data_IF_901158956598
#
_entry.id   IF_901158956598
#
_cell.length_a   1.000
_cell.length_b   1.000
_cell.length_c   1.000
_cell.angle_alpha   90.00
_cell.angle_beta   90.00
_cell.angle_gamma   90.00
#
_symmetry.space_group_name_H-M   'P 1'
#
loop_
_entity.id
_entity.type
_entity.pdbx_description
1 polymer ?
#
# COMPACT_ATOMS: atom_id res chain seq x y z
N UNK A 1 22.56 10.62 21.99
CA UNK A 1 23.30 10.30 20.58
C UNK A 1 22.22 10.91 19.44
N UNK A 2 22.78 11.87 18.36
CA UNK A 2 21.96 12.40 17.88
C UNK A 2 21.63 11.58 16.83
N UNK A 3 20.02 11.27 16.68
CA UNK A 3 19.10 11.09 15.75
C UNK A 3 19.57 11.14 14.69
N UNK A 4 20.10 10.34 13.64
CA UNK A 4 19.93 10.93 11.90
C UNK A 4 18.48 11.03 11.39
N UNK A 5 18.44 12.45 11.28
CA UNK A 5 17.61 13.01 10.67
C UNK A 5 16.87 11.94 9.60
N UNK A 6 16.98 11.00 8.76
CA UNK A 6 16.63 10.68 7.47
C UNK A 6 15.94 9.14 7.39
N UNK A 7 15.69 8.66 8.94
CA UNK A 7 15.03 7.56 8.76
C UNK A 7 13.69 7.67 8.53
N UNK A 8 13.09 6.77 7.57
CA UNK A 8 11.60 6.58 6.96
C UNK A 8 11.63 5.30 7.95
N UNK A 9 10.76 5.57 8.91
CA UNK A 9 10.34 4.20 9.91
C UNK A 9 9.81 3.16 9.08
N UNK A 10 9.89 2.03 9.03
CA UNK A 10 9.28 1.14 8.80
C UNK A 10 8.89 -0.05 10.24
N UNK A 11 7.63 0.18 10.72
CA UNK A 11 7.85 -0.14 12.33
C UNK A 11 7.40 -1.62 12.46
N UNK A 12 7.58 -2.58 12.77
CA UNK A 12 7.54 -3.70 13.63
C UNK A 12 6.67 -3.76 14.62
N UNK A 13 5.44 -3.79 15.07
CA UNK A 13 4.46 -3.67 15.90
C UNK A 13 4.34 -4.67 17.41
N UNK A 14 4.76 -4.33 18.48
CA UNK A 14 4.53 -5.09 19.30
C UNK A 14 2.77 -5.41 20.11
N UNK A 15 2.80 -6.30 20.85
CA UNK A 15 1.27 -6.62 20.96
C UNK A 15 0.54 -6.28 21.78
N UNK A 16 -0.33 -5.33 22.02
CA UNK A 16 -0.56 -4.67 23.54
C UNK A 16 -2.18 -5.03 23.42
N UNK A 17 -3.08 -4.88 22.61
CA UNK A 17 -4.35 -5.43 22.34
C UNK A 17 -4.93 -6.75 21.27
N UNK A 18 -5.71 -7.73 21.90
CA UNK A 18 -6.25 -7.97 20.16
C UNK A 18 -6.90 -7.40 19.28
N UNK A 19 -7.36 -6.25 19.21
CA UNK A 19 -8.00 -5.80 17.96
C UNK A 19 -7.22 -4.54 17.53
N UNK A 20 -6.49 -4.43 18.36
CA UNK A 20 -5.44 -2.77 18.02
C UNK A 20 -4.39 -2.62 18.15
N UNK A 21 -3.67 -2.32 17.11
CA UNK A 21 -2.04 -2.35 17.04
C UNK A 21 -1.45 -0.44 16.68
N UNK A 22 -0.45 0.02 17.56
CA UNK A 22 -0.39 1.02 17.62
C UNK A 22 1.57 1.26 16.95
N UNK A 23 1.37 2.39 16.13
CA UNK A 23 2.95 2.56 15.70
C UNK A 23 3.73 4.16 16.35
N UNK A 24 4.04 4.39 17.03
CA UNK A 24 5.05 5.38 17.38
C UNK A 24 4.95 6.20 16.54
N UNK A 25 4.97 7.30 15.84
CA UNK A 25 4.90 8.70 15.07
C UNK A 25 5.47 9.56 15.64
N UNK A 26 5.61 9.78 17.01
CA UNK A 26 6.32 11.12 17.54
C UNK A 26 7.14 12.36 16.73
N UNK A 27 8.06 11.32 16.48
CA UNK A 27 9.67 12.07 15.54
C UNK A 27 8.81 12.33 14.09
N UNK A 28 7.87 12.31 13.85
CA UNK A 28 6.73 13.12 12.62
C UNK A 28 6.18 14.15 12.97
N UNK A 29 7.36 14.85 11.65
CA UNK A 29 7.01 16.86 12.00
C UNK A 29 5.83 17.31 11.12
N UNK A 30 5.27 16.29 10.06
CA UNK A 30 4.25 16.62 8.69
C UNK A 30 3.71 16.61 9.03
N UNK A 31 1.85 17.34 8.37
CA UNK A 31 0.85 17.65 8.25
C UNK A 31 -0.52 16.12 7.45
N UNK A 32 0.77 15.35 6.67
CA UNK A 32 0.37 14.44 5.80
C UNK A 32 1.11 13.31 5.72
N UNK A 33 0.32 12.26 5.43
CA UNK A 33 0.89 10.75 5.46
C UNK A 33 0.19 9.83 4.88
N UNK A 34 0.95 10.18 3.66
CA UNK A 34 0.06 9.23 2.10
C UNK A 34 0.70 7.63 3.37
N UNK A 35 -0.46 6.84 3.27
CA UNK A 35 1.05 5.33 4.01
C UNK A 35 -0.21 4.48 3.24
N UNK A 36 -0.09 3.09 3.30
CA UNK A 36 -0.26 2.04 2.85
C UNK A 36 0.54 0.57 3.44
N UNK A 37 -0.64 -0.78 3.46
CA UNK A 37 0.12 -1.97 3.76
C UNK A 37 1.18 -2.48 3.59
N UNK A 38 2.25 -2.53 4.22
CA UNK A 38 3.40 -3.59 3.53
C UNK A 38 3.21 -4.38 3.92
N UNK A 39 2.85 -5.02 5.18
CA UNK A 39 2.23 -6.28 5.65
C UNK A 39 1.11 -6.72 6.16
N UNK A 40 0.06 -7.77 6.03
CA UNK A 40 -0.56 -8.09 6.90
C UNK A 40 -0.49 -9.50 7.30
N UNK A 41 -1.14 -10.36 8.67
CA UNK A 41 -1.24 -11.40 8.92
C UNK A 41 -2.57 -11.00 9.86
N UNK A 42 -3.88 -11.46 9.09
CA UNK A 42 -4.79 -11.75 9.72
C UNK A 42 -5.31 -12.64 9.64
N UNK A 43 -6.31 -13.11 11.15
CA UNK A 43 -7.08 -14.69 10.94
C UNK A 43 -8.36 -14.78 10.24
N UNK A 44 -8.58 -15.86 9.03
CA UNK A 44 -9.93 -16.28 8.31
C UNK A 44 -10.32 -16.55 9.45
N UNK A 45 -11.29 -16.10 10.55
CA UNK A 45 -12.47 -16.69 11.40
C UNK A 45 -13.08 -15.77 11.36
N UNK A 46 -13.10 -15.06 10.15
CA UNK A 46 -14.05 -13.99 9.77
C UNK A 46 -13.52 -13.66 8.26
N UNK A 47 -14.19 -12.11 7.96
CA UNK A 47 -13.70 -11.63 7.01
C UNK A 47 -12.34 -11.00 6.91
N UNK A 48 -11.67 -11.02 5.69
CA UNK A 48 -10.39 -10.10 5.85
C UNK A 48 -10.81 -8.91 5.87
N UNK A 49 -10.56 -8.10 7.24
CA UNK A 49 -10.68 -6.94 7.65
C UNK A 49 -9.47 -6.19 8.40
N UNK A 50 -8.97 -5.29 7.94
CA UNK A 50 -7.90 -4.72 8.20
C UNK A 50 -7.97 -3.38 7.32
N UNK A 51 -8.04 -1.94 8.73
CA UNK A 51 -7.12 -0.78 8.26
C UNK A 51 -6.50 -0.25 8.61
N UNK A 52 -5.89 0.72 7.86
CA UNK A 52 -4.51 1.63 8.21
C UNK A 52 -5.67 2.90 8.84
N UNK A 53 -4.92 3.49 9.86
CA UNK A 53 -5.71 5.02 10.13
C UNK A 53 -4.52 5.61 10.49
N UNK A 54 -4.37 7.22 10.69
CA UNK A 54 -3.65 7.81 10.96
C UNK A 54 -4.41 9.04 11.93
N UNK A 55 -4.09 9.10 13.43
CA UNK A 55 -4.51 9.74 14.54
C UNK A 55 -3.74 10.78 14.63
N UNK A 56 -4.15 12.35 14.45
CA UNK A 56 -3.41 13.15 14.55
C UNK A 56 -2.90 14.27 15.64
N UNK A 57 -3.59 13.64 17.11
CA UNK A 57 -3.35 14.08 18.53
C UNK A 57 -3.70 13.20 19.60
N UNK A 58 -2.44 13.70 20.42
CA UNK A 58 -1.42 15.02 20.44
C UNK A 58 -0.46 14.86 19.49
N UNK A 59 -0.08 13.82 19.35
CA UNK A 59 0.96 13.34 17.61
C UNK A 59 0.49 12.19 16.68
N UNK A 60 1.60 12.51 15.90
CA UNK A 60 0.43 11.61 14.77
C UNK A 60 0.61 10.20 14.45
N UNK A 61 -0.20 9.33 15.20
CA UNK A 61 -0.13 8.03 15.40
C UNK A 61 -0.70 7.48 14.09
N UNK A 62 0.32 6.25 13.62
CA UNK A 62 -0.75 4.87 13.02
C UNK A 62 -0.99 4.08 13.65
N UNK A 63 -2.30 3.85 13.44
CA UNK A 63 -3.29 2.98 13.59
C UNK A 63 -3.34 1.57 12.60
N UNK A 64 -2.86 0.12 12.82
CA UNK A 64 -3.70 -0.55 11.99
C UNK A 64 -4.85 -1.55 12.88
N UNK A 65 -5.80 -1.61 12.57
CA UNK A 65 -7.20 -1.83 13.51
C UNK A 65 -7.79 -3.10 12.65
N UNK A 66 -8.18 -3.96 13.22
CA UNK A 66 -9.37 -5.13 12.49
C UNK A 66 -10.69 -4.84 12.87
N UNK A 67 -12.21 -4.98 12.72
CA UNK A 67 -12.80 -5.57 13.52
C UNK A 67 -14.14 -6.81 13.17
N UNK A 68 -14.93 -7.03 14.05
CA UNK A 68 -15.92 -8.06 13.60
C UNK A 68 -14.99 -8.96 15.06
N UNK A 69 -14.72 -10.28 14.48
CA UNK A 69 -14.23 -11.33 15.18
C UNK A 69 -12.97 -11.43 14.34
N UNK A 70 -12.26 -10.83 13.21
CA UNK A 70 -11.28 -10.42 12.30
C UNK A 70 -9.90 -10.24 13.61
N UNK A 71 -9.23 -10.98 13.54
CA UNK A 71 -7.86 -10.77 14.84
C UNK A 71 -6.77 -10.83 13.53
N UNK A 72 -5.89 -9.79 13.62
CA UNK A 72 -4.67 -9.55 12.97
C UNK A 72 -3.29 -9.75 14.38
N UNK A 73 -2.67 -10.62 13.90
CA UNK A 73 -1.68 -11.26 14.61
C UNK A 73 -0.30 -10.50 14.32
N UNK A 74 -0.06 -9.89 13.28
CA UNK A 74 0.88 -8.70 12.79
C UNK A 74 0.35 -8.05 12.01
N UNK A 75 0.35 -6.89 11.71
CA UNK A 75 1.17 -5.78 10.73
C UNK A 75 2.30 -4.83 10.48
N UNK A 76 1.90 -4.43 9.36
CA UNK A 76 2.67 -3.26 9.47
C UNK A 76 2.36 -1.88 7.96
N UNK A 77 2.61 -0.71 8.36
CA UNK A 77 2.43 0.00 7.20
C UNK A 77 3.32 0.79 6.80
N UNK A 78 3.68 1.28 5.72
CA UNK A 78 4.71 2.01 5.21
C UNK A 78 3.83 3.97 4.94
N UNK A 79 4.89 4.45 5.46
CA UNK A 79 4.16 6.08 5.16
C UNK A 79 5.43 6.71 4.02
N UNK A 80 4.93 7.92 3.63
CA UNK A 80 5.20 8.79 2.74
C UNK A 80 5.29 10.29 3.95
N UNK A 81 6.41 10.83 4.26
CA UNK A 81 6.79 12.13 5.00
C UNK A 81 6.88 13.32 3.89
N UNK A 82 5.66 13.80 3.78
CA UNK A 82 5.69 15.30 2.85
C UNK A 82 6.12 16.01 3.56
N UNK A 83 7.20 16.92 3.49
CA UNK A 83 7.45 18.29 4.12
C UNK A 83 6.49 19.17 3.58
N UNK A 84 6.11 19.94 4.41
CA UNK A 84 4.99 20.97 4.34
C UNK A 84 5.76 21.88 3.27
N UNK A 85 7.49 22.59 2.78
CA UNK A 85 7.21 23.03 1.89
C UNK A 85 7.31 22.39 0.43
N UNK A 86 7.73 21.06 0.54
CA UNK A 86 7.24 20.26 -0.53
C UNK A 86 5.87 20.39 -1.64
N UNK A 87 6.13 21.51 -2.08
CA UNK A 87 4.77 21.69 -3.45
C UNK A 87 4.13 21.02 -4.31
N UNK A 88 5.21 20.00 -4.53
CA UNK A 88 5.06 18.78 -5.68
C UNK A 88 4.74 17.65 -5.86
N UNK A 89 4.35 17.55 -4.41
CA UNK A 89 3.64 15.97 -4.42
C UNK A 89 2.53 16.63 -3.62
N UNK A 90 1.41 15.64 -4.43
CA UNK A 90 0.09 15.56 -4.57
C UNK A 90 -0.92 14.41 -4.02
N UNK A 91 -1.33 14.06 -2.93
CA UNK A 91 -2.15 12.88 -2.56
C UNK A 91 -3.50 13.01 -2.07
N UNK A 92 -3.88 11.73 -1.72
CA UNK A 92 -5.34 11.55 -0.93
C UNK A 92 -5.53 10.22 -0.97
N UNK A 93 -7.00 9.80 -0.14
CA UNK A 93 -7.79 8.83 0.11
C UNK A 93 -8.62 8.61 -0.71
N UNK A 94 -8.66 7.72 -1.16
CA UNK A 94 -10.40 6.96 -1.90
C UNK A 94 -10.75 5.87 -0.94
N UNK A 95 -11.65 5.83 -0.55
CA UNK A 95 -12.68 4.41 -0.06
C UNK A 95 -14.25 3.71 -1.12
N UNK A 96 -14.23 2.76 -1.29
CA UNK A 96 -14.87 2.17 -2.34
C UNK A 96 -16.44 3.00 -1.65
N UNK A 97 -16.51 2.78 -0.25
CA UNK A 97 -18.00 3.09 0.32
C UNK A 97 -18.07 4.56 0.16
N UNK A 98 -17.50 5.50 -0.12
CA UNK A 98 -17.91 6.72 -0.34
C UNK A 98 -18.53 6.89 -1.91
N UNK A 99 -18.47 5.94 -2.56
CA UNK A 99 -19.29 5.51 -4.38
C UNK A 99 -20.74 5.24 -3.46
N UNK A 100 -21.89 5.91 -3.89
CA UNK A 100 -22.96 5.97 -3.58
C UNK A 100 -23.55 4.58 -4.05
N UNK A 101 -23.55 3.54 -4.88
CA UNK A 101 -23.87 3.13 -5.38
C UNK A 101 -23.00 0.99 -4.77
N UNK A 102 -21.50 1.58 -3.97
CA UNK A 102 -20.80 0.67 -3.31
C UNK A 102 -21.10 0.69 -1.69
N UNK A 103 -22.09 -0.04 -1.29
CA UNK A 103 -22.26 -0.17 0.09
C UNK A 103 -21.79 -1.60 0.63
N UNK A 104 -21.52 -1.65 2.04
CA UNK A 104 -21.40 -3.68 2.48
C UNK A 104 -22.90 -4.22 2.14
N UNK A 105 -24.01 -3.78 1.60
CA UNK A 105 -25.22 -4.17 1.43
C UNK A 105 -25.30 -4.61 -0.30
N UNK A 106 -23.93 -4.06 -0.74
CA UNK A 106 -24.34 -3.95 -2.51
C UNK A 106 -22.98 -3.83 -2.76
N UNK A 107 -21.98 -4.79 -2.38
CA UNK A 107 -20.67 -5.00 -3.18
C UNK A 107 -20.50 -4.90 -4.46
N UNK A 108 -19.18 -4.25 -5.39
CA UNK A 108 -19.04 -3.80 -6.45
C UNK A 108 -17.79 -4.65 -6.86
N UNK A 109 -18.01 -4.98 -8.12
CA UNK A 109 -16.37 -5.79 -8.61
C UNK A 109 -14.98 -4.51 -8.83
N UNK A 110 -16.68 -3.33 -9.51
CA UNK A 110 -15.34 -2.53 -9.60
C UNK A 110 -15.95 -0.86 -9.13
N UNK A 111 -15.36 -0.46 -8.44
CA UNK A 111 -15.77 1.28 -8.26
C UNK A 111 -14.37 1.98 -8.54
N UNK A 112 -14.88 3.21 -9.26
CA UNK A 112 -13.93 3.85 -10.02
C UNK A 112 -13.95 5.30 -9.63
N UNK A 113 -12.95 6.45 -9.71
CA UNK A 113 -13.27 7.67 -9.08
C UNK A 113 -12.39 8.58 -10.05
N UNK A 114 -12.98 9.81 -10.66
CA UNK A 114 -12.14 10.67 -10.99
C UNK A 114 -11.56 11.43 -9.96
N UNK A 115 -10.40 11.67 -10.13
CA UNK A 115 -9.47 12.31 -9.14
C UNK A 115 -8.93 13.89 -9.99
N UNK A 116 -9.27 14.93 -9.46
CA UNK A 116 -8.49 16.71 -9.59
C UNK A 116 -7.42 16.58 -8.76
N UNK A 117 -6.56 17.09 -9.68
CA UNK A 117 -5.33 17.77 -8.68
C UNK A 117 -5.80 19.09 -8.41
N UNK A 118 -5.65 19.14 -6.97
CA UNK A 118 -5.35 20.60 -6.46
C UNK A 118 -4.92 21.76 -7.77
N UNK A 119 -3.81 21.35 -7.73
CA UNK A 119 -2.54 22.01 -9.08
C UNK A 119 -2.38 21.35 -9.61
N UNK A 120 -2.98 21.56 -11.18
CA UNK A 120 -2.18 21.19 -12.26
C UNK A 120 -0.64 21.18 -12.61
N UNK A 121 -0.40 19.48 -13.18
CA UNK A 121 0.63 19.15 -13.28
C UNK A 121 1.79 20.12 -14.49
N UNK A 122 3.00 20.52 -14.43
CA UNK A 122 3.24 20.42 -15.87
C UNK A 122 3.29 19.52 -16.72
N UNK A 123 2.98 18.52 -16.33
CA UNK A 123 3.04 17.41 -17.42
C UNK A 123 2.30 16.72 -16.88
N UNK A 124 2.24 15.54 -17.11
CA UNK A 124 1.35 13.95 -16.82
C UNK A 124 2.35 13.76 -15.71
N UNK A 125 1.93 13.56 -14.04
CA UNK A 125 2.57 13.06 -12.99
C UNK A 125 2.74 11.78 -12.97
N UNK A 126 4.11 10.99 -12.21
CA UNK A 126 3.83 9.60 -11.82
C UNK A 126 2.92 9.58 -11.08
N UNK A 127 1.99 8.53 -10.77
CA UNK A 127 0.90 7.86 -9.82
C UNK A 127 1.26 6.88 -9.23
N UNK A 128 1.41 6.53 -7.71
CA UNK A 128 1.28 5.67 -7.43
C UNK A 128 0.10 5.32 -6.43
N UNK A 129 -0.51 3.81 -6.27
CA UNK A 129 -1.63 3.52 -5.67
C UNK A 129 -1.24 2.91 -4.20
N UNK A 130 -1.98 3.02 -3.31
CA UNK A 130 -1.03 2.11 -2.17
C UNK A 130 -2.62 1.73 -1.43
N UNK A 131 -2.69 0.11 -1.03
CA UNK A 131 -4.04 -0.30 -0.32
C UNK A 131 -3.69 -0.21 1.19
N UNK A 132 -4.86 0.62 1.72
CA UNK A 132 -5.26 0.82 3.07
C UNK A 132 -6.19 0.74 4.08
N UNK A 133 -7.17 -0.18 3.57
CA UNK A 133 -7.93 -0.73 3.98
C UNK A 133 -8.70 -1.92 3.16
N UNK A 134 -8.84 -2.84 3.69
CA UNK A 134 -9.55 -3.92 3.11
C UNK A 134 -11.24 -4.65 3.47
N UNK A 135 -11.96 -5.08 3.47
CA UNK A 135 -13.18 -5.88 3.78
C UNK A 135 -13.30 -6.71 2.70
N UNK A 136 -13.04 -7.88 2.97
CA UNK A 136 -13.45 -9.37 1.60
C UNK A 136 -13.80 -10.40 2.71
N UNK A 137 -14.73 -10.77 1.62
CA UNK A 137 -15.72 -12.07 2.66
C UNK A 137 -14.42 -13.20 2.75
N UNK A 138 -15.13 -14.04 3.76
CA UNK A 138 -14.25 -14.97 4.28
C UNK A 138 -14.23 -16.54 3.24
N UNK A 139 -15.08 -16.37 2.89
CA UNK A 139 -15.77 -17.92 1.61
C UNK A 139 -15.50 -17.79 0.35
N UNK A 140 -14.86 -16.48 -0.11
CA UNK A 140 -14.05 -16.77 -1.06
C UNK A 140 -12.49 -16.21 -1.72
N UNK A 141 -11.77 -16.30 -2.65
CA UNK A 141 -10.48 -16.13 -2.27
C UNK A 141 -10.37 -14.56 -2.44
N UNK A 142 -9.57 -14.04 -1.39
CA UNK A 142 -9.60 -12.70 -1.51
C UNK A 142 -8.32 -11.93 -2.50
N UNK A 143 -9.47 -11.08 -3.64
CA UNK A 143 -9.18 -10.53 -4.57
C UNK A 143 -9.18 -8.99 -4.56
N UNK A 144 -8.04 -8.13 -4.54
CA UNK A 144 -8.03 -6.54 -4.66
C UNK A 144 -6.97 -6.15 -5.61
N UNK A 145 -7.24 -5.20 -6.29
CA UNK A 145 -6.46 -4.46 -6.85
C UNK A 145 -6.51 -2.97 -6.76
N UNK A 146 -5.74 -2.10 -6.80
CA UNK A 146 -6.23 -0.47 -7.15
C UNK A 146 -4.58 -0.35 -8.12
N UNK A 147 -5.17 0.97 -8.82
CA UNK A 147 -4.23 1.51 -9.68
C UNK A 147 -4.96 2.75 -10.71
N UNK A 148 -4.10 3.54 -11.39
CA UNK A 148 -4.25 5.03 -12.03
C UNK A 148 -4.29 4.57 -13.50
N UNK A 149 -5.47 5.32 -13.90
CA UNK A 149 -5.21 5.41 -15.02
C UNK A 149 -5.83 6.72 -16.14
N UNK A 150 -5.60 6.93 -17.68
CA UNK A 150 -6.23 8.07 -17.94
C UNK A 150 -5.77 9.54 -17.07
N UNK A 151 -3.87 9.40 -16.62
CA UNK A 151 -3.11 10.08 -15.99
C UNK A 151 -3.52 11.69 -16.72
N UNK A 152 -3.45 12.72 -16.46
CA UNK A 152 -3.64 13.90 -17.43
C UNK A 152 -2.88 14.73 -16.32
N UNK A 153 -2.61 15.65 -17.12
CA UNK A 153 -1.70 17.23 -16.18
C UNK A 153 -2.93 17.73 -14.88
N UNK A 154 -3.81 17.44 -15.02
CA UNK A 154 -5.77 18.35 -13.81
C UNK A 154 -5.90 16.95 -13.43
N UNK A 155 -5.85 15.83 -13.31
CA UNK A 155 -6.45 14.37 -12.69
C UNK A 155 -6.16 12.95 -13.38
N UNK A 156 -7.02 12.28 -12.97
CA UNK A 156 -6.84 10.80 -13.38
C UNK A 156 -7.71 9.96 -12.60
N UNK A 157 -8.26 8.66 -13.90
CA UNK A 157 -8.90 8.03 -13.04
C UNK A 157 -8.50 6.93 -11.87
N UNK A 158 -9.29 7.20 -10.49
CA UNK A 158 -8.53 6.07 -9.61
C UNK A 158 -9.40 4.62 -9.68
N UNK A 159 -8.87 3.19 -9.53
CA UNK A 159 -9.40 2.10 -9.71
C UNK A 159 -9.42 1.57 -8.67
N UNK A 160 -10.40 1.04 -7.92
CA UNK A 160 -10.30 -0.34 -6.68
C UNK A 160 -11.11 -1.64 -7.52
N UNK A 161 -10.40 -2.67 -7.29
CA UNK A 161 -11.46 -3.46 -8.15
C UNK A 161 -11.39 -4.84 -7.42
N UNK A 162 -12.40 -5.57 -7.80
CA UNK A 162 -12.35 -7.09 -7.41
C UNK A 162 -12.51 -8.08 -8.90
N UNK A 163 -11.93 -9.40 -8.96
CA UNK A 163 -12.82 -10.18 -9.85
C UNK A 163 -12.88 -11.63 -9.30
N UNK A 164 -13.71 -12.69 -10.26
CA UNK A 164 -14.37 -13.61 -10.38
C UNK A 164 -15.73 -13.48 -9.26
N UNK A 165 -15.53 -14.74 -8.32
CA UNK A 165 -16.50 -15.04 -7.15
C UNK A 165 -16.55 -14.10 -6.34
N UNK A 166 -15.19 -13.44 -5.96
CA UNK A 166 -14.57 -12.84 -4.65
C UNK A 166 -15.80 -11.44 -4.08
N UNK A 167 -15.69 -11.56 -3.13
CA UNK A 167 -16.90 -10.52 -2.38
C UNK A 167 -16.03 -9.33 -1.30
N UNK A 168 -15.93 -7.99 -2.31
CA UNK A 168 -14.90 -6.99 -1.78
C UNK A 168 -15.95 -5.88 -1.07
N UNK A 169 -16.26 -5.75 0.20
CA UNK A 169 -17.29 -5.13 0.85
C UNK A 169 -17.25 -3.59 0.74
N UNK A 170 -15.64 -3.69 1.40
CA UNK A 170 -15.16 -2.02 1.20
C UNK A 170 -13.84 -2.50 1.02
N UNK A 171 -12.84 -1.22 0.52
CA UNK A 171 -11.93 -1.01 0.37
C UNK A 171 -11.05 0.22 0.61
N UNK A 172 -10.09 0.71 0.60
CA UNK A 172 -9.49 1.80 0.35
C UNK A 172 -7.99 2.12 -0.14
N UNK A 173 -7.94 2.94 -0.95
CA UNK A 173 -6.62 3.57 -1.42
C UNK A 173 -5.73 4.91 -1.17
N UNK A 174 -4.51 4.74 -0.94
CA UNK A 174 -4.25 6.04 -0.91
C UNK A 174 -3.45 6.41 -2.26
N UNK A 175 -3.66 7.62 -2.85
CA UNK A 175 -2.74 7.74 -4.00
C UNK A 175 -1.80 8.37 -3.89
N UNK A 176 -0.29 9.29 -4.53
CA UNK A 176 0.48 9.86 -4.23
C UNK A 176 0.78 10.09 -6.41
N UNK A 177 0.67 11.50 -6.22
CA UNK A 177 1.04 12.20 -7.59
C UNK A 177 2.58 13.18 -7.44
N UNK A 178 3.52 12.63 -8.68
CA UNK A 178 4.54 14.00 -8.48
C UNK A 178 5.03 13.75 -9.41
N UNK A 179 5.78 15.41 -9.87
CA UNK A 179 6.22 15.39 -11.77
C UNK A 179 7.17 14.56 -11.58
N UNK A 180 6.65 13.83 -13.14
CA UNK A 180 7.47 12.88 -13.53
C UNK A 180 9.11 12.79 -14.15
N UNK A 181 9.39 14.79 -14.14
CA UNK A 181 10.83 14.88 -14.72
C UNK A 181 11.80 15.03 -13.13
N UNK A 182 11.19 15.01 -11.82
CA UNK A 182 11.75 15.35 -10.23
C UNK A 182 13.09 14.45 -10.48
N UNK A 183 14.47 14.74 -10.52
CA UNK A 183 15.44 13.86 -10.69
C UNK A 183 16.11 12.66 -9.53
N UNK A 184 15.64 13.70 -8.34
CA UNK A 184 15.53 12.96 -6.92
C UNK A 184 14.73 11.75 -6.68
N UNK A 185 13.72 11.41 -7.62
CA UNK A 185 12.70 10.54 -6.91
C UNK A 185 12.45 9.45 -8.57
N UNK A 186 12.34 8.10 -8.09
CA UNK A 186 11.17 7.48 -9.23
C UNK A 186 10.44 6.18 -8.22
N UNK A 187 9.46 5.79 -8.99
CA UNK A 187 8.31 4.98 -8.67
C UNK A 187 8.41 4.26 -10.13
N UNK A 188 7.57 3.04 -9.65
CA UNK A 188 6.98 1.78 -9.75
C UNK A 188 6.13 0.75 -9.48
N UNK A 189 6.13 -0.22 -10.08
CA UNK A 189 5.35 -1.98 -9.22
C UNK A 189 6.33 -2.37 -9.82
N UNK A 190 5.99 -3.91 -9.07
CA UNK A 190 6.39 -5.02 -9.29
C UNK A 190 5.42 -6.10 -9.09
N UNK A 191 5.43 -7.55 -9.46
CA UNK A 191 4.00 -8.64 -9.27
C UNK A 191 4.82 -9.61 -9.02
N UNK A 192 4.09 -10.18 -8.19
CA UNK A 192 4.44 -11.83 -8.22
C UNK A 192 4.65 -12.48 -9.60
N UNK A 193 3.90 -11.58 -10.64
CA UNK A 193 3.79 -12.75 -11.82
C UNK A 193 4.52 -12.45 -12.73
N UNK A 194 5.67 -11.56 -12.13
CA UNK A 194 7.12 -11.00 -13.12
C UNK A 194 7.57 -12.33 -13.32
N UNK A 195 7.85 -13.13 -12.31
CA UNK A 195 8.87 -13.71 -11.49
C UNK A 195 8.17 -15.17 -11.84
N UNK A 196 6.91 -15.58 -11.83
CA UNK A 196 6.10 -16.99 -11.91
C UNK A 196 5.13 -17.07 -12.88
N UNK A 197 4.49 -18.04 -13.12
CA UNK A 197 3.34 -18.25 -13.96
C UNK A 197 2.10 -18.48 -12.74
N UNK A 198 1.11 -17.61 -13.15
CA UNK A 198 -0.11 -17.61 -11.75
C UNK A 198 -0.94 -18.78 -11.48
N UNK A 199 -0.48 -19.79 -12.56
CA UNK A 199 -1.17 -21.68 -11.91
C UNK A 199 -0.03 -21.91 -10.94
N UNK A 200 1.15 -21.10 -10.40
CA UNK A 200 2.32 -21.58 -9.58
C UNK A 200 2.54 -21.12 -8.26
N UNK A 201 1.28 -20.94 -7.21
CA UNK A 201 1.82 -20.16 -6.33
C UNK A 201 3.10 -20.19 -5.70
N UNK A 202 3.76 -19.54 -5.37
CA UNK A 202 4.86 -19.63 -4.58
C UNK A 202 4.86 -19.46 -2.87
N UNK A 203 5.33 -19.03 -2.23
CA UNK A 203 5.33 -18.53 -0.88
C UNK A 203 6.32 -17.28 -0.75
N UNK A 204 7.41 -17.57 -1.47
CA UNK A 204 8.24 -16.51 -1.72
C UNK A 204 8.32 -16.22 -3.31
N UNK A 205 8.46 -14.70 -3.47
CA UNK A 205 8.73 -14.72 -4.93
C UNK A 205 9.61 -12.87 -4.78
N UNK A 206 11.07 -12.74 -5.18
CA UNK A 206 11.91 -11.93 -5.36
C UNK A 206 12.33 -12.06 -6.70
N UNK A 207 12.74 -10.43 -6.98
CA UNK A 207 13.55 -9.82 -8.53
C UNK A 207 14.49 -8.76 -8.04
N UNK A 208 15.43 -8.27 -9.60
CA UNK A 208 16.21 -7.06 -8.84
C UNK A 208 15.74 -6.37 -10.22
N UNK A 209 15.20 -5.07 -9.98
CA UNK A 209 14.51 -4.26 -10.54
C UNK A 209 15.92 -2.99 -10.75
N UNK A 210 15.62 -2.34 -12.05
CA UNK A 210 16.54 -0.82 -12.23
C UNK A 210 15.78 -0.14 -11.92
N UNK A 211 16.14 0.72 -11.41
CA UNK A 211 15.67 2.03 -11.57
C UNK A 211 15.12 3.05 -12.90
N UNK A 212 14.45 3.71 -13.07
CA UNK A 212 15.03 4.53 -14.68
C UNK A 212 15.53 6.00 -14.17
N UNK A 213 16.45 5.73 -13.78
CA UNK A 213 17.58 6.37 -13.47
C UNK A 213 18.61 6.30 -12.11
N UNK A 214 19.29 7.18 -12.25
CA UNK A 214 20.53 6.82 -11.20
C UNK A 214 20.67 7.67 -10.19
N UNK A 215 20.79 7.37 -9.04
CA UNK A 215 20.90 8.20 -7.24
C UNK A 215 22.53 8.49 -7.21
N UNK A 216 22.80 9.56 -6.42
CA UNK A 216 23.80 9.86 -6.23
C UNK A 216 24.56 9.01 -5.02
N UNK A 217 23.51 8.57 -4.25
CA UNK A 217 23.34 7.64 -2.94
C UNK A 217 22.50 6.78 -2.97
N UNK A 218 22.22 5.67 -2.58
CA UNK A 218 21.30 4.74 -2.22
C UNK A 218 20.27 5.30 -1.72
N UNK A 219 19.07 5.60 -2.60
CA UNK A 219 17.42 6.31 -1.97
C UNK A 219 17.27 5.59 -1.16
N UNK A 220 16.22 6.12 -0.34
CA UNK A 220 15.48 5.39 0.38
C UNK A 220 14.21 4.75 -0.12
N UNK A 221 13.95 3.53 -0.26
CA UNK A 221 12.77 3.08 -0.70
C UNK A 221 11.15 2.83 0.00
N UNK A 222 10.57 3.03 -0.38
CA UNK A 222 8.69 3.05 0.09
C UNK A 222 8.03 2.18 -0.63
N UNK A 223 7.29 0.78 -0.20
CA UNK A 223 6.48 0.35 -1.09
C UNK A 223 5.29 0.22 -0.06
N UNK A 224 4.42 -0.11 -0.75
CA UNK A 224 3.46 -1.26 -0.11
C UNK A 224 2.33 -1.49 -1.37
N UNK A 225 0.89 -2.89 -0.93
CA UNK A 225 0.40 -3.78 -1.58
C UNK A 225 -0.37 -2.31 -2.31
N UNK A 226 -0.50 -3.10 -3.72
CA UNK A 226 -1.38 -2.59 -5.05
C UNK A 226 -1.98 -3.49 -5.36
N UNK A 227 -2.20 -4.84 -5.18
CA UNK A 227 -2.51 -6.36 -5.53
C UNK A 227 -2.74 -7.27 -4.27
N UNK A 228 -3.86 -7.91 -4.41
CA UNK A 228 -3.81 -9.08 -3.76
C UNK A 228 -4.83 -9.87 -3.95
N UNK A 229 -4.29 -11.58 -4.29
CA UNK A 229 -4.93 -12.62 -4.60
C UNK A 229 -4.38 -13.52 -3.44
N UNK A 230 -5.49 -13.83 -2.27
CA UNK A 230 -5.15 -14.84 -1.33
C UNK A 230 -6.01 -15.82 -1.46
N UNK A 231 -6.11 -17.03 -1.28
CA UNK A 231 -6.95 -18.42 -1.41
C UNK A 231 -7.59 -18.59 -0.18
N UNK A 232 -8.79 -18.59 -0.12
CA UNK A 232 -9.54 -18.71 1.30
C UNK A 232 -9.68 -19.85 1.99
N UNK A 233 -8.81 -20.58 1.38
CA UNK A 233 -9.01 -22.01 2.15
C UNK A 233 -7.28 -21.92 2.93
N UNK A 234 -7.32 -20.92 3.89
CA UNK A 234 -6.07 -20.78 4.64
C UNK A 234 -6.73 -20.20 5.97
N UNK A 235 -5.81 -20.61 7.26
CA UNK A 235 -6.27 -20.04 8.38
C UNK A 235 -6.24 -18.81 8.88
N UNK A 236 -5.45 -17.57 7.69
CA UNK A 236 -4.92 -16.45 7.90
C UNK A 236 -4.66 -16.00 6.78
N UNK A 237 -5.06 -14.84 6.43
CA UNK A 237 -4.18 -13.84 5.07
C UNK A 237 -3.11 -13.34 5.81
N UNK A 238 -2.23 -13.66 4.92
CA UNK A 238 -0.43 -13.38 4.59
C UNK A 238 -0.07 -12.84 3.47
N UNK A 239 0.42 -11.26 4.03
CA UNK A 239 1.41 -11.32 2.73
C UNK A 239 2.25 -10.21 3.13
N UNK A 240 3.54 -10.11 2.64
CA UNK A 240 4.33 -8.55 2.67
C UNK A 240 5.06 -8.26 1.56
N UNK A 241 5.15 -7.20 1.44
CA UNK A 241 6.58 -6.44 0.73
C UNK A 241 7.49 -6.07 1.50
N UNK A 242 8.42 -6.44 0.80
CA UNK A 242 9.90 -5.48 1.37
C UNK A 242 10.78 -5.20 0.34
N UNK A 243 11.75 -4.39 0.21
CA UNK A 243 12.98 -3.93 -0.75
C UNK A 243 14.03 -4.28 0.01
N UNK A 244 14.82 -4.47 -0.60
CA UNK A 244 16.48 -5.25 -0.27
C UNK A 244 17.55 -4.68 -0.93
N UNK A 245 19.10 -4.68 -0.75
CA UNK A 245 19.55 -4.34 -1.84
C UNK A 245 19.83 -3.17 -2.51
N UNK A 246 18.79 -2.27 -1.69
CA UNK A 246 18.98 -0.73 -2.64
C UNK A 246 20.15 -0.10 -2.93
N UNK A 247 20.23 -0.38 -4.54
CA UNK A 247 21.82 0.67 -4.68
C UNK A 247 21.61 1.64 -5.46
N UNK A 248 22.59 2.47 -5.87
CA UNK A 248 21.84 3.52 -6.59
C UNK A 248 21.10 3.67 -7.85
N UNK A 249 21.02 2.58 -8.31
CA UNK A 249 20.71 1.97 -9.58
C UNK A 249 19.65 0.88 -9.67
N UNK A 250 18.85 0.25 -8.42
CA UNK A 250 17.76 -0.36 -8.51
C UNK A 250 18.04 -1.03 -6.79
N UNK A 251 17.01 -1.98 -6.65
CA UNK A 251 16.56 -3.00 -5.65
C UNK A 251 16.13 -4.11 -6.01
N UNK A 252 16.41 -4.98 -4.84
CA UNK A 252 15.67 -6.26 -4.83
C UNK A 252 14.39 -5.67 -4.35
N UNK A 253 12.89 -6.62 -4.83
CA UNK A 253 12.03 -6.69 -4.32
C UNK A 253 11.38 -8.34 -3.82
N UNK A 254 10.79 -8.12 -2.54
CA UNK A 254 10.16 -9.49 -2.43
C UNK A 254 8.42 -9.40 -1.74
N UNK A 255 8.10 -10.15 -2.33
CA UNK A 255 6.48 -10.47 -2.16
C UNK A 255 6.47 -11.74 -1.26
N UNK A 256 5.77 -11.99 -0.65
CA UNK A 256 6.21 -13.24 0.43
C UNK A 256 4.56 -13.38 1.25
N UNK A 257 4.64 -14.98 1.41
CA UNK A 257 3.82 -15.40 2.25
C UNK A 257 4.35 -16.43 3.29
N UNK A 258 3.78 -17.28 4.58
CA UNK A 258 3.70 -17.99 4.96
C UNK A 258 2.80 -19.04 5.57
N UNK A 259 3.44 -19.95 6.47
CA UNK A 259 2.38 -20.67 7.08
C UNK A 259 1.51 -21.66 5.72
N UNK A 260 -0.06 -21.56 6.22
CA UNK A 260 -1.00 -22.08 4.98
C UNK A 260 -1.42 -21.62 4.30
N UNK A 261 -0.98 -20.40 4.36
CA UNK A 261 -1.60 -19.18 3.25
C UNK A 261 -1.37 -19.14 1.52
N UNK A 262 -2.19 -19.78 0.92
CA UNK A 262 -1.77 -19.70 -0.58
C UNK A 262 -1.87 -18.51 -1.08
N UNK A 263 -0.44 -17.50 -1.80
CA UNK A 263 -0.79 -16.31 -1.98
C UNK A 263 -0.25 -16.64 -3.80
N UNK A 264 -2.22 -16.83 -4.66
CA UNK A 264 -2.09 -16.79 -6.31
C UNK A 264 -1.24 -15.79 -6.81
N UNK A 265 -1.04 -14.69 -6.13
CA UNK A 265 -0.40 -13.42 -6.80
C UNK A 265 -0.41 -12.28 -5.58
N UNK A 266 0.45 -11.40 -6.01
CA UNK A 266 0.73 -9.88 -5.03
C UNK A 266 1.19 -9.18 -6.17
N UNK A 267 1.21 -7.82 -5.51
CA UNK A 267 1.62 -6.37 -6.12
C UNK A 267 1.94 -5.27 -5.38
N UNK A 268 3.30 -4.74 -5.47
CA UNK A 268 2.90 -3.74 -4.95
C UNK A 268 3.71 -2.55 -5.77
N UNK A 269 2.99 -1.55 -5.19
CA UNK A 269 4.12 0.19 -5.89
C UNK A 269 4.84 0.72 -4.86
N UNK A 270 5.93 1.30 -5.30
CA UNK A 270 6.82 1.64 -4.32
C UNK A 270 7.42 3.03 -4.93
N UNK A 271 8.25 3.65 -4.14
CA UNK A 271 9.03 4.98 -4.36
C UNK A 271 9.91 5.04 -3.68
N UNK A 272 11.34 5.31 -4.76
CA UNK A 272 12.63 5.43 -4.23
C UNK A 272 13.13 6.94 -4.13
N UNK A 273 12.91 7.55 -3.07
CA UNK A 273 13.63 9.01 -2.75
C UNK A 273 14.73 9.07 -2.22
N UNK A 274 15.34 9.96 -2.82
CA UNK A 274 16.86 10.42 -2.51
C UNK A 274 16.70 12.26 -1.82
N UNK A 275 17.33 12.32 -0.43
CA UNK A 275 16.94 13.84 -0.04
C UNK A 275 18.73 14.24 -0.68
N UNK A 276 18.72 14.95 -0.90
CA UNK A 276 19.39 16.44 -1.48
C UNK A 276 20.64 16.36 -0.19
#
# INVERSE_FOLDING_TARGET
MPSDPNTFLTGEVRKDHPQEYQIDASSVRGISFPHGLNLLDVSTRDNLRINVSVEVAPLPTIRVTTWGASVVHSSSCTWLEVARNDRDFQHGVFSTVDDHDHSWRKPKTETRREVSFEKPFAEPPKIMCWLNKIDADCRHDCRVKTYAENITKTGFTLYVSTWADSILYAACTTWIAYPANRSNITSGSYHTRDVRPSNEPQARCECDILFDRTFQKPPVVLAALNWLEIGYRTSTYRAKTLNTNITTTGMAWHLDTWGDTTLYSAGASYLAIQDY
#
